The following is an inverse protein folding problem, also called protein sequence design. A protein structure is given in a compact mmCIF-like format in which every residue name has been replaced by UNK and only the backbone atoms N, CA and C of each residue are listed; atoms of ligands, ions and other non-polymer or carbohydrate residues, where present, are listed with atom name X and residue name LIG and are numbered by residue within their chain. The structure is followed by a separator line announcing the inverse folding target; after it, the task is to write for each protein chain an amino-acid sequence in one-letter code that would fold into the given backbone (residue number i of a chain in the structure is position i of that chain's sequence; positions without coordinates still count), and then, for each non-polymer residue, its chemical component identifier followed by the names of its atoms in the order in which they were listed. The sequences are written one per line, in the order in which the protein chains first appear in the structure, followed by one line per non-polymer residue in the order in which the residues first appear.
data_IF_739821249177
#
_entry.id   IF_739821249177
#
_cell.length_a   1.000
_cell.length_b   1.000
_cell.length_c   1.000
_cell.angle_alpha   90.00
_cell.angle_beta   90.00
_cell.angle_gamma   90.00
#
_symmetry.space_group_name_H-M   'P 1'
#
loop_
_entity.id
_entity.type
_entity.pdbx_description
1 polymer ?
#
# COMPACT_ATOMS: atom_id res chain seq x y z
N UNK A 1 2.84 12.31 -0.79
CA UNK A 1 1.39 12.25 -2.64
C UNK A 1 0.53 12.90 -1.81
N UNK A 2 -0.37 13.21 -2.80
CA UNK A 2 -1.49 13.64 -2.19
C UNK A 2 -2.70 13.08 -3.54
N UNK A 3 -3.36 12.58 -2.95
CA UNK A 3 -4.55 11.72 -3.45
C UNK A 3 -5.55 12.81 -3.60
N UNK A 4 -6.12 12.60 -4.40
CA UNK A 4 -7.59 13.95 -5.11
C UNK A 4 -8.81 13.06 -5.06
N UNK A 5 -9.68 13.38 -4.58
CA UNK A 5 -11.29 12.89 -5.42
C UNK A 5 -11.79 12.42 -6.79
N UNK A 6 -10.60 12.35 -7.88
CA UNK A 6 -10.60 11.98 -8.92
C UNK A 6 -10.15 11.06 -8.97
N UNK A 7 -8.64 10.67 -8.42
CA UNK A 7 -8.29 9.46 -8.72
C UNK A 7 -8.90 8.68 -7.75
N UNK A 8 -9.62 9.39 -6.70
CA UNK A 8 -10.44 7.78 -5.74
C UNK A 8 -11.43 7.81 -6.50
N UNK A 9 -12.23 8.33 -7.28
CA UNK A 9 -13.25 8.06 -8.19
C UNK A 9 -13.05 7.13 -9.28
N UNK A 10 -11.51 7.31 -10.25
CA UNK A 10 -11.20 6.47 -10.94
C UNK A 10 -10.58 4.99 -9.99
N UNK A 11 -10.11 4.74 -9.11
CA UNK A 11 -10.05 3.55 -8.52
C UNK A 11 -11.03 2.97 -8.58
N UNK A 12 -12.48 3.72 -8.09
CA UNK A 12 -13.78 2.64 -8.19
C UNK A 12 -14.38 2.81 -9.01
N UNK A 13 -13.91 3.33 -9.62
CA UNK A 13 -14.93 3.22 -11.20
C UNK A 13 -13.91 1.98 -12.34
N UNK A 14 -13.49 1.56 -12.40
CA UNK A 14 -12.34 0.21 -12.34
C UNK A 14 -13.28 -0.76 -11.56
N UNK A 15 -14.47 -1.93 -12.11
CA UNK A 15 -15.11 -3.01 -11.42
C UNK A 15 -13.91 -3.89 -10.74
N UNK A 16 -13.54 -3.40 -9.64
CA UNK A 16 -12.14 -4.14 -9.07
C UNK A 16 -12.66 -5.08 -8.39
N UNK A 17 -11.94 -6.01 -8.61
CA UNK A 17 -12.02 -7.29 -7.71
C UNK A 17 -12.18 -7.38 -5.86
N UNK A 18 -13.27 -7.62 -5.00
CA UNK A 18 -13.25 -7.18 -3.41
C UNK A 18 -11.97 -7.49 -3.19
N UNK A 19 -11.16 -8.13 -3.23
CA UNK A 19 -9.81 -8.21 -2.94
C UNK A 19 -8.79 -7.04 -3.63
N UNK A 20 -8.95 -5.86 -4.26
CA UNK A 20 -8.18 -5.38 -4.82
C UNK A 20 -7.99 -4.11 -4.01
N UNK A 21 -6.36 -4.16 -3.85
CA UNK A 21 -5.13 -3.08 -3.25
C UNK A 21 -5.09 -2.02 -3.69
N UNK A 22 -5.17 -0.65 -3.45
CA UNK A 22 -4.47 0.07 -3.75
C UNK A 22 -2.86 0.47 -3.19
N UNK A 23 -1.71 0.62 -4.24
CA UNK A 23 -0.34 0.22 -3.91
C UNK A 23 0.19 1.58 -4.12
N UNK A 24 1.54 1.94 -3.51
CA UNK A 24 2.10 3.14 -3.81
C UNK A 24 3.67 2.36 -4.12
N UNK A 25 4.24 2.86 -5.57
CA UNK A 25 5.75 2.56 -6.03
C UNK A 25 6.66 3.50 -5.02
N UNK A 26 7.67 3.02 -5.18
CA UNK A 26 8.96 3.89 -4.46
C UNK A 26 8.80 5.31 -5.30
N UNK A 27 8.64 5.19 -6.93
CA UNK A 27 8.50 6.55 -7.73
C UNK A 27 7.10 7.35 -7.67
N UNK A 28 6.51 6.76 -6.57
CA UNK A 28 5.69 7.35 -6.08
C UNK A 28 4.35 7.22 -7.11
N UNK A 29 4.66 6.62 -7.94
CA UNK A 29 3.28 6.36 -9.02
C UNK A 29 2.40 5.35 -7.78
N UNK A 30 1.32 5.16 -8.42
CA UNK A 30 0.30 4.30 -7.78
C UNK A 30 -0.69 3.11 -9.33
N UNK A 31 -0.60 2.07 -7.91
CA UNK A 31 -1.49 1.42 -9.23
C UNK A 31 -2.64 0.48 -8.38
N UNK A 32 -3.10 -0.18 -8.92
CA UNK A 32 -4.37 -1.05 -8.26
C UNK A 32 -4.10 -2.85 -8.26
N UNK A 33 -3.67 -3.56 -7.72
CA UNK A 33 -3.27 -4.99 -7.40
C UNK A 33 -4.39 -6.38 -6.77
N UNK A 34 -4.52 -7.02 -7.62
CA UNK A 34 -5.44 -7.99 -6.89
C UNK A 34 -4.93 -8.82 -6.63
N UNK A 35 -3.53 -8.83 -5.02
CA UNK A 35 -2.75 -10.36 -4.80
C UNK A 35 -3.52 -11.34 -5.14
N UNK A 36 -2.79 -11.83 -5.40
CA UNK A 36 -3.40 -13.48 -5.72
C UNK A 36 -2.98 -14.48 -4.68
N UNK A 37 -2.62 -13.95 -3.44
CA UNK A 37 -2.43 -15.19 -2.01
C UNK A 37 -2.55 -13.46 -0.97
N UNK A 38 -2.85 -14.64 0.29
CA UNK A 38 -2.21 -14.25 1.59
C UNK A 38 -1.14 -13.48 1.72
N UNK A 39 0.16 -14.51 1.19
CA UNK A 39 1.38 -13.99 1.64
C UNK A 39 1.77 -12.70 0.81
N UNK A 40 0.98 -12.43 -0.52
CA UNK A 40 1.25 -11.58 -1.36
C UNK A 40 1.15 -10.24 -0.52
N UNK A 41 -0.37 -10.60 -0.22
CA UNK A 41 -1.30 -8.92 0.80
C UNK A 41 -0.26 -8.99 1.83
N UNK A 42 0.36 -10.14 2.90
CA UNK A 42 1.53 -9.65 3.98
C UNK A 42 3.03 -9.40 3.41
N UNK A 43 3.51 -9.47 2.62
CA UNK A 43 4.38 -8.74 1.81
C UNK A 43 4.42 -7.05 1.37
N UNK A 44 2.43 -6.82 1.36
CA UNK A 44 2.38 -5.41 0.84
C UNK A 44 2.28 -4.65 2.61
N UNK A 45 2.03 -5.04 3.07
CA UNK A 45 2.10 -4.65 4.93
C UNK A 45 3.41 -4.39 5.40
N UNK A 46 4.56 -5.02 4.68
CA UNK A 46 5.66 -4.47 5.41
C UNK A 46 6.37 -3.52 4.82
N UNK A 47 6.47 -2.53 6.15
CA UNK A 47 6.87 -1.14 6.26
C UNK A 47 8.33 -0.71 4.97
N UNK A 48 9.00 -1.73 4.94
CA UNK A 48 10.42 -1.56 4.56
C UNK A 48 10.34 -2.38 2.66
N UNK A 49 9.31 -2.68 2.34
CA UNK A 49 8.93 -2.95 1.01
C UNK A 49 8.29 -2.21 0.44
N UNK A 50 8.35 -2.37 -1.07
CA UNK A 50 7.53 -1.50 -1.75
C UNK A 50 7.59 -2.73 -3.40
N UNK A 51 6.16 -2.32 -3.63
CA UNK A 51 5.00 -1.50 -3.28
C UNK A 51 4.45 -1.25 -2.26
N UNK A 52 4.37 -0.27 -1.27
CA UNK A 52 3.47 -0.02 -0.02
C UNK A 52 1.92 0.08 -0.35
N UNK A 53 1.31 -1.08 0.79
CA UNK A 53 -0.05 -1.12 0.77
C UNK A 53 -0.60 0.54 1.50
N UNK A 54 -1.27 0.94 0.80
CA UNK A 54 -2.75 2.40 0.57
C UNK A 54 -3.75 1.67 1.16
N UNK A 55 -4.84 1.17 0.98
CA UNK A 55 -5.51 0.55 1.36
C UNK A 55 -6.50 -0.39 0.12
N UNK A 56 -7.38 -1.55 0.91
CA UNK A 56 -8.61 -2.25 0.13
C UNK A 56 -9.52 -1.74 -0.18
N UNK A 57 -9.85 -1.87 -1.62
CA UNK A 57 -11.09 -1.06 -2.16
C UNK A 57 -11.79 -1.59 -1.72
N UNK A 58 -12.77 -2.19 -0.86
CA UNK A 58 -13.83 -2.11 -0.27
C UNK A 58 -13.97 -1.03 0.90
N UNK A 59 -12.89 -1.35 1.04
CA UNK A 59 -12.72 -0.29 2.78
C UNK A 59 -12.81 1.11 2.14
N UNK A 60 -11.91 1.40 1.13
CA UNK A 60 -12.55 2.52 0.39
C UNK A 60 -13.65 3.13 -0.03
N UNK A 61 -14.32 2.58 -0.51
CA UNK A 61 -15.58 2.49 -0.74
C UNK A 61 -16.58 2.60 0.32
N UNK A 62 -16.21 1.46 1.43
CA UNK A 62 -17.09 2.00 2.87
C UNK A 62 -16.62 3.43 3.62
N UNK A 63 -15.76 3.58 3.16
CA UNK A 63 -14.97 5.49 3.68
C UNK A 63 -15.98 6.32 2.98
N UNK A 64 -16.39 6.23 1.58
CA UNK A 64 -17.24 7.04 0.92
C UNK A 64 -18.01 7.25 1.06
N UNK A 65 -18.68 5.94 1.81
CA UNK A 65 -20.28 5.65 2.00
C UNK A 65 -20.01 6.46 3.55
N UNK A 66 -19.44 6.68 4.40
CA UNK A 66 -19.74 6.72 5.65
C UNK A 66 -19.27 8.34 5.84
N UNK A 67 -18.13 9.23 4.92
CA UNK A 67 -17.88 10.19 5.75
C UNK A 67 -17.67 11.08 4.34
N UNK A 68 -18.36 10.60 2.55
CA UNK A 68 -18.27 11.21 2.01
C UNK A 68 -17.24 11.18 0.95
N UNK A 69 -17.43 11.73 0.02
CA UNK A 69 -15.71 11.87 -0.86
C UNK A 69 -14.44 12.32 0.08
N UNK A 70 -14.50 13.28 0.19
CA UNK A 70 -13.79 14.43 0.35
C UNK A 70 -13.32 14.19 2.07
N UNK A 71 -14.09 13.32 2.52
CA UNK A 71 -13.70 12.51 4.05
C UNK A 71 -12.87 11.61 3.67
N UNK A 72 -13.20 10.85 3.04
CA UNK A 72 -12.64 9.57 2.20
C UNK A 72 -10.73 10.09 2.06
N UNK A 73 -11.01 11.17 1.23
CA UNK A 73 -9.83 11.65 0.65
C UNK A 73 -8.91 12.15 1.78
N UNK A 74 -9.42 12.80 2.51
CA UNK A 74 -8.14 13.31 3.83
C UNK A 74 -7.94 12.54 4.75
N UNK A 75 -8.82 11.16 4.70
CA UNK A 75 -8.40 10.18 5.65
C UNK A 75 -6.97 9.41 5.05
N UNK A 76 -7.14 9.28 3.68
CA UNK A 76 -6.20 8.56 2.60
C UNK A 76 -4.82 9.28 2.49
N UNK A 77 -4.91 10.88 2.15
CA UNK A 77 -3.75 11.47 2.89
C UNK A 77 -3.08 11.48 4.22
N UNK A 78 -3.98 11.33 5.50
CA UNK A 78 -3.14 11.54 6.38
C UNK A 78 -2.43 9.95 6.55
N UNK A 79 -3.31 8.86 6.22
CA UNK A 79 -2.44 7.14 5.96
C UNK A 79 -1.14 7.52 5.14
N UNK A 80 -1.21 8.37 3.72
CA UNK A 80 -0.60 8.49 3.26
C UNK A 80 0.89 9.12 3.79
N UNK A 81 0.95 10.14 4.65
CA UNK A 81 1.84 10.83 5.29
C UNK A 81 2.73 10.32 6.49
N UNK A 82 1.97 8.70 6.77
CA UNK A 82 2.81 8.15 7.94
C UNK A 82 3.01 7.52 6.94
N UNK A 83 3.18 7.32 5.46
CA UNK A 83 4.28 5.83 4.97
C UNK A 83 5.47 6.74 5.11
N UNK A 84 6.26 5.99 5.43
CA UNK A 84 7.96 6.64 5.50
C UNK A 84 8.40 6.75 4.14
N UNK A 85 9.25 8.12 3.77
CA UNK A 85 9.23 8.27 2.38
C UNK A 85 10.16 7.48 1.57
N UNK A 86 10.69 6.80 0.33
CA UNK A 86 11.11 5.85 -0.08
C UNK A 86 12.51 6.41 0.25
N UNK A 87 12.95 7.41 0.22
CA UNK A 87 14.46 8.05 0.16
C UNK A 87 14.84 8.05 1.93
N UNK A 88 14.19 7.89 2.66
CA UNK A 88 14.29 8.05 4.13
C UNK A 88 15.33 6.84 4.34
N UNK A 89 16.28 7.33 5.38
CA UNK A 89 17.32 6.48 5.78
C UNK A 89 16.90 5.08 6.47
N UNK A 90 15.80 5.50 7.05
CA UNK A 90 15.19 4.51 7.91
C UNK A 90 14.37 3.39 7.16
N UNK A 91 13.97 3.75 6.05
CA UNK A 91 13.48 2.66 5.29
C UNK A 91 14.42 1.76 4.73
N UNK A 92 15.52 2.71 4.39
CA UNK A 92 17.07 1.80 3.78
C UNK A 92 17.39 1.12 4.42
N UNK A 93 17.78 1.47 6.18
CA UNK A 93 18.82 0.53 6.85
C UNK A 93 17.51 -0.61 7.09
N UNK A 94 15.76 -0.45 7.12
CA UNK A 94 15.37 -1.54 7.58
C UNK A 94 15.02 -2.50 6.21
N UNK A 95 15.09 -2.03 4.95
CA UNK A 95 15.46 -3.01 3.45
C UNK A 95 16.67 -3.43 3.84
N UNK A 96 17.99 -3.29 4.17
CA UNK A 96 18.74 -3.75 4.37
C UNK A 96 19.18 -5.22 5.38
N UNK A 97 18.59 -4.94 6.49
CA UNK A 97 18.45 -5.56 7.66
C UNK A 97 17.17 -6.91 7.13
N UNK A 98 16.22 -6.96 6.08
CA UNK A 98 15.09 -7.98 6.42
C UNK A 98 15.85 -9.14 5.14
N UNK A 99 16.14 -8.20 4.60
CA UNK A 99 17.02 -8.80 3.11
C UNK A 99 18.02 -9.89 3.77
N UNK A 100 19.02 -9.00 5.04
CA UNK A 100 19.93 -9.98 5.33
C UNK A 100 19.37 -10.72 6.00
N UNK A 101 18.02 -11.21 7.26
CA UNK A 101 17.08 -11.92 8.16
C UNK A 101 17.41 -13.37 6.98
N UNK A 102 16.21 -12.44 5.87
CA UNK A 102 15.68 -13.74 4.97
C UNK A 102 16.48 -14.47 4.51
N UNK A 103 18.00 -13.77 4.12
CA UNK A 103 18.55 -14.90 3.40
C UNK A 103 19.60 -15.47 4.54
N UNK A 104 19.28 -15.36 5.58
CA UNK A 104 20.08 -16.21 6.80
C UNK A 104 18.70 -17.71 7.06
N UNK A 105 17.64 -16.89 7.24
CA UNK A 105 16.21 -17.87 7.12
C UNK A 105 16.35 -19.13 6.28
N UNK A 106 16.56 -18.52 4.96
CA UNK A 106 16.83 -19.50 3.72
C UNK A 106 17.57 -20.25 3.91
N UNK A 107 19.02 -19.84 4.72
CA UNK A 107 20.65 -21.21 4.26
C UNK A 107 20.14 -22.26 5.96
N UNK A 108 19.38 -22.02 6.88
CA UNK A 108 18.79 -22.98 7.65
C UNK A 108 17.65 -23.82 7.39
N UNK A 109 17.14 -23.66 6.28
CA UNK A 109 16.23 -24.53 5.65
C UNK A 109 16.96 -25.29 4.64
N UNK A 110 18.17 -25.67 4.47
CA UNK A 110 19.02 -26.40 3.80
C UNK A 110 19.67 -27.53 4.61
#
# INVERSE_FOLDING_TARGET
MKVTGEQLLELLAHDSHPDAVWVMHEDRTTEIVVPATPEALAELHQPSQWPAYLIRIDLAENYIRDHGLDGAVTLLNITFSIIPEPDSKIVRAAAITGRFLNRRRRQEQQ
#
